data_IF_512078602818
#
_entry.id   IF_512078602818
#
_cell.length_a   1.000
_cell.length_b   1.000
_cell.length_c   1.000
_cell.angle_alpha   90.00
_cell.angle_beta   90.00
_cell.angle_gamma   90.00
#
_symmetry.space_group_name_H-M   'P 1'
#
loop_
_entity.id
_entity.type
_entity.pdbx_description
1 polymer ?
#
# COMPACT_ATOMS: atom_id res chain seq x y z
N UNK A 1 38.31 -3.50 24.04
CA UNK A 1 37.09 -3.38 23.19
C UNK A 1 36.68 -2.49 23.90
N UNK A 2 35.99 -2.06 23.11
CA UNK A 2 35.79 -0.31 23.78
C UNK A 2 33.88 -0.40 23.45
N UNK A 3 33.38 -0.57 24.57
CA UNK A 3 32.08 -0.45 24.73
C UNK A 3 31.39 1.07 24.49
N UNK A 4 30.90 0.83 23.48
CA UNK A 4 30.61 2.54 22.98
C UNK A 4 29.02 2.69 24.03
N UNK A 5 29.20 3.55 24.70
CA UNK A 5 28.19 4.01 25.54
C UNK A 5 27.31 4.79 24.76
N UNK A 6 26.48 4.09 24.03
CA UNK A 6 24.77 4.29 23.67
C UNK A 6 24.12 4.55 24.92
N UNK A 7 23.74 5.79 25.83
CA UNK A 7 22.42 5.69 26.55
C UNK A 7 21.32 5.24 25.67
N UNK A 8 20.90 4.35 26.12
CA UNK A 8 19.34 3.86 25.42
C UNK A 8 18.17 5.43 26.05
N UNK A 9 18.72 6.42 24.79
CA UNK A 9 17.17 7.42 25.26
C UNK A 9 16.38 6.73 23.75
N UNK A 10 15.30 7.04 24.82
CA UNK A 10 14.09 6.73 24.19
C UNK A 10 13.89 7.75 22.83
N UNK A 11 13.54 7.61 21.42
CA UNK A 11 13.76 8.47 20.41
C UNK A 11 12.87 9.98 20.97
N UNK A 12 13.77 11.43 19.83
CA UNK A 12 12.85 12.40 20.65
C UNK A 12 11.52 12.66 19.60
N UNK A 13 10.55 12.55 20.44
CA UNK A 13 8.76 12.64 20.51
C UNK A 13 8.18 14.07 19.37
N UNK A 14 8.93 14.58 18.94
CA UNK A 14 8.92 16.08 18.26
C UNK A 14 9.55 15.70 16.77
N UNK A 15 10.75 14.55 16.46
CA UNK A 15 11.09 14.36 15.15
C UNK A 15 9.86 12.84 14.33
N UNK A 16 9.53 12.49 15.29
CA UNK A 16 8.51 11.19 14.49
C UNK A 16 6.98 11.91 14.21
N UNK A 17 6.62 12.88 14.53
CA UNK A 17 5.26 13.53 14.30
C UNK A 17 5.53 14.97 13.17
N UNK A 18 6.85 15.36 12.97
CA UNK A 18 7.02 16.09 12.23
C UNK A 18 7.35 15.55 10.95
N UNK A 19 7.49 14.10 10.78
CA UNK A 19 8.04 13.39 10.19
C UNK A 19 6.67 12.99 9.67
N UNK A 20 5.79 12.23 10.18
CA UNK A 20 4.74 11.77 9.95
C UNK A 20 3.61 13.20 9.22
N UNK A 21 3.55 14.62 9.75
CA UNK A 21 2.88 15.30 9.65
C UNK A 21 3.52 15.56 7.99
N UNK A 22 4.29 15.84 7.68
CA UNK A 22 5.14 15.98 6.47
C UNK A 22 4.96 15.31 5.42
N UNK A 23 5.11 13.96 5.47
CA UNK A 23 4.97 12.89 4.73
C UNK A 23 3.29 12.64 4.24
N UNK A 24 2.56 12.39 5.35
CA UNK A 24 0.60 12.63 4.90
C UNK A 24 0.42 13.68 4.45
N UNK A 25 0.55 14.89 4.55
CA UNK A 25 0.62 16.61 3.74
C UNK A 25 0.82 15.73 2.14
N UNK A 26 2.22 15.73 2.07
CA UNK A 26 3.18 15.51 0.49
C UNK A 26 1.86 14.40 0.12
N UNK A 27 1.66 12.88 1.08
CA UNK A 27 0.97 12.29 -0.35
C UNK A 27 -0.93 12.18 -0.44
N UNK A 28 -1.25 13.04 0.54
CA UNK A 28 -2.84 13.53 0.74
C UNK A 28 -3.73 13.97 -0.89
N UNK A 29 -3.09 14.97 -1.14
CA UNK A 29 -3.25 15.51 -2.25
C UNK A 29 -2.83 14.69 -3.51
N UNK A 30 -2.21 14.09 -3.74
CA UNK A 30 -1.34 13.48 -4.98
C UNK A 30 -2.41 12.20 -4.69
N UNK A 31 -2.38 11.26 -3.34
CA UNK A 31 -3.22 10.13 -3.10
C UNK A 31 -4.58 9.83 -3.75
N UNK A 32 -5.30 10.97 -2.90
CA UNK A 32 -7.02 11.58 -3.03
C UNK A 32 -7.03 11.97 -5.05
N UNK A 33 -6.33 12.66 -5.82
CA UNK A 33 -6.65 12.73 -7.21
C UNK A 33 -6.47 11.93 -8.01
N UNK A 34 -5.43 11.08 -7.66
CA UNK A 34 -4.78 9.97 -8.60
C UNK A 34 -5.70 8.78 -8.42
N UNK A 35 -5.78 8.23 -6.76
CA UNK A 35 -6.87 7.40 -6.61
C UNK A 35 -7.96 7.73 -7.29
N UNK A 36 -9.05 8.71 -6.91
CA UNK A 36 -10.08 8.68 -7.30
C UNK A 36 -10.40 9.18 -8.73
N UNK A 37 -9.49 9.52 -9.67
CA UNK A 37 -9.23 9.36 -10.93
C UNK A 37 -8.72 7.77 -11.60
N UNK A 38 -8.05 7.34 -11.15
CA UNK A 38 -8.20 6.15 -11.52
C UNK A 38 -9.25 5.05 -11.38
N UNK A 39 -10.02 5.58 -9.80
CA UNK A 39 -11.23 4.69 -9.92
C UNK A 39 -12.43 4.89 -10.70
N UNK A 40 -12.67 6.11 -10.71
CA UNK A 40 -13.98 7.00 -12.09
C UNK A 40 -13.19 6.62 -13.45
N UNK A 41 -11.84 6.43 -13.67
CA UNK A 41 -11.92 5.67 -14.94
C UNK A 41 -11.50 4.17 -15.04
N UNK A 42 -11.60 3.63 -14.25
CA UNK A 42 -11.77 2.12 -13.62
C UNK A 42 -13.35 1.68 -13.92
N UNK A 43 -14.26 2.37 -13.37
CA UNK A 43 -15.43 2.20 -13.49
C UNK A 43 -16.26 2.59 -14.48
N UNK A 44 -16.13 3.75 -15.02
CA UNK A 44 -16.53 4.17 -16.16
C UNK A 44 -16.14 3.25 -17.49
N UNK A 45 -14.85 2.85 -17.73
CA UNK A 45 -14.15 2.67 -19.16
C UNK A 45 -13.76 0.68 -18.65
N UNK A 46 -15.07 0.07 -18.10
CA UNK A 46 -14.74 -0.97 -18.07
C UNK A 46 -15.19 -1.73 -19.92
N UNK A 47 -14.34 -2.14 -20.53
CA UNK A 47 -14.35 -2.66 -21.42
C UNK A 47 -14.45 -4.36 -21.09
N UNK A 48 -15.23 -5.31 -21.72
CA UNK A 48 -15.43 -6.76 -20.70
C UNK A 48 -14.01 -7.13 -21.19
N UNK A 49 -12.74 -6.42 -21.59
CA UNK A 49 -11.96 -7.23 -21.77
C UNK A 49 -10.25 -7.08 -21.00
N UNK A 50 -10.45 -6.53 -19.82
CA UNK A 50 -9.40 -6.45 -19.10
C UNK A 50 -9.53 -7.43 -17.46
N UNK A 51 -8.70 -8.59 -17.58
CA UNK A 51 -8.72 -9.35 -16.58
C UNK A 51 -7.88 -9.12 -15.53
N UNK A 52 -7.70 -8.12 -15.05
CA UNK A 52 -7.88 -7.60 -13.35
C UNK A 52 -8.41 -6.39 -13.02
N UNK A 53 -9.18 -5.76 -13.49
CA UNK A 53 -10.11 -4.70 -13.38
C UNK A 53 -10.52 -4.34 -11.40
N UNK A 54 -10.75 -5.54 -11.49
CA UNK A 54 -11.91 -5.49 -10.53
C UNK A 54 -10.75 -5.42 -8.91
N UNK A 55 -9.88 -6.05 -9.71
CA UNK A 55 -8.55 -5.86 -8.30
C UNK A 55 -8.06 -4.71 -7.88
N UNK A 56 -7.74 -4.22 -9.32
CA UNK A 56 -7.50 -2.87 -9.23
C UNK A 56 -8.43 -1.85 -8.82
N UNK A 57 -9.74 -1.84 -8.50
CA UNK A 57 -10.73 -1.00 -8.39
C UNK A 57 -11.11 -1.21 -7.03
N UNK A 58 -10.59 -2.58 -6.30
CA UNK A 58 -10.40 -2.61 -4.51
C UNK A 58 -9.13 -1.91 -3.83
N UNK A 59 -8.15 -2.33 -4.95
CA UNK A 59 -7.02 -1.40 -4.56
C UNK A 59 -7.00 0.11 -4.07
N UNK A 60 -7.75 0.81 -5.56
CA UNK A 60 -7.86 2.01 -5.26
C UNK A 60 -9.15 2.58 -3.90
N UNK A 61 -9.82 1.92 -3.85
CA UNK A 61 -10.87 1.84 -2.96
C UNK A 61 -10.62 1.77 -1.21
N UNK A 62 -9.22 0.86 -1.26
CA UNK A 62 -8.50 0.77 -0.03
C UNK A 62 -7.54 1.64 0.13
N UNK A 63 -7.02 2.44 -1.19
CA UNK A 63 -6.25 3.23 -0.73
C UNK A 63 -6.90 4.99 -0.45
N UNK A 64 -8.21 5.01 -1.34
CA UNK A 64 -9.13 6.16 -0.77
C UNK A 64 -9.27 6.21 1.02
N UNK A 65 -10.08 4.76 1.32
CA UNK A 65 -10.49 5.06 2.52
C UNK A 65 -9.12 5.32 3.21
N UNK A 66 -7.52 4.95 3.08
CA UNK A 66 -7.05 5.51 3.84
C UNK A 66 -6.08 6.77 3.88
N UNK A 67 -6.45 7.76 2.61
CA UNK A 67 -6.32 8.60 2.02
C UNK A 67 -7.05 9.45 3.16
N UNK A 68 -8.25 9.19 3.01
CA UNK A 68 -9.79 9.91 3.51
C UNK A 68 -8.79 9.71 4.56
N UNK A 69 -8.76 9.35 5.85
CA UNK A 69 -8.01 9.41 7.02
C UNK A 69 -6.98 10.15 7.45
N UNK A 70 -6.30 10.63 6.40
CA UNK A 70 -4.66 11.24 6.86
C UNK A 70 -5.02 12.91 7.28
N UNK A 71 -6.13 13.75 6.67
CA UNK A 71 -6.25 14.93 7.31
C UNK A 71 -6.45 15.13 9.10
N UNK A 72 -7.32 14.05 9.67
CA UNK A 72 -7.12 13.85 10.88
C UNK A 72 -5.98 13.47 11.88
N UNK A 73 -5.01 12.84 10.85
CA UNK A 73 -3.59 12.08 11.13
C UNK A 73 -2.82 13.37 11.45
N UNK A 74 -2.57 14.17 10.10
CA UNK A 74 -1.92 15.65 9.71
C UNK A 74 -2.23 16.52 11.24
N UNK A 75 -3.68 16.61 11.31
CA UNK A 75 -4.17 17.75 12.51
C UNK A 75 -3.65 16.88 13.50
N UNK A 76 -3.45 15.66 14.10
CA UNK A 76 -2.51 15.41 15.05
C UNK A 76 -1.44 15.65 15.41
N UNK A 77 -1.05 15.22 14.58
CA UNK A 77 0.85 15.26 14.30
C UNK A 77 1.54 16.56 14.45
N UNK A 78 0.34 17.58 14.35
CA UNK A 78 0.84 19.01 13.72
C UNK A 78 0.43 19.50 15.14
N UNK A 79 -1.30 19.54 16.12
CA UNK A 79 -0.94 20.11 17.04
C UNK A 79 -1.09 19.49 18.46
N UNK A 80 -0.55 17.92 18.09
CA UNK A 80 -0.71 16.75 19.60
C UNK A 80 -1.68 16.95 20.09
N UNK A 81 -2.86 16.71 19.66
CA UNK A 81 -3.91 16.40 20.64
C UNK A 81 -4.82 16.25 19.83
N UNK A 82 -6.03 15.22 20.16
CA UNK A 82 -6.74 14.31 19.44
C UNK A 82 -8.67 14.75 20.07
N UNK A 83 -8.90 15.18 19.11
CA UNK A 83 -10.24 15.92 19.54
C UNK A 83 -11.27 15.21 19.29
N UNK A 84 -11.30 14.53 18.35
CA UNK A 84 -12.21 13.99 17.20
C UNK A 84 -12.95 12.51 17.96
N UNK A 85 -12.45 12.34 19.30
CA UNK A 85 -12.49 11.31 19.93
C UNK A 85 -12.52 9.71 19.59
N UNK A 86 -12.46 8.94 20.54
CA UNK A 86 -12.10 7.54 20.45
C UNK A 86 -12.30 6.33 19.40
N UNK A 87 -13.39 6.75 18.50
CA UNK A 87 -14.49 5.97 17.67
C UNK A 87 -13.39 6.43 15.83
N UNK A 88 -13.25 7.43 15.92
CA UNK A 88 -12.17 8.22 14.85
C UNK A 88 -10.81 7.88 15.03
N UNK A 89 -10.36 7.92 16.23
CA UNK A 89 -9.17 7.18 16.65
C UNK A 89 -9.02 5.83 16.10
N UNK A 90 -9.68 4.93 16.95
CA UNK A 90 -9.48 3.81 15.85
C UNK A 90 -9.98 3.56 14.82
N UNK A 91 -10.55 4.08 14.43
CA UNK A 91 -11.03 3.73 12.76
C UNK A 91 -9.95 4.26 11.58
N UNK A 92 -9.08 5.40 12.00
CA UNK A 92 -8.11 5.77 11.56
C UNK A 92 -6.97 5.08 11.73
N UNK A 93 -7.04 4.50 12.91
CA UNK A 93 -5.58 3.52 12.98
C UNK A 93 -5.92 2.33 12.36
N UNK A 94 -7.00 1.83 12.02
CA UNK A 94 -7.40 0.89 11.22
C UNK A 94 -7.23 0.43 9.92
N UNK A 95 -8.21 1.64 9.43
CA UNK A 95 -8.00 1.76 8.10
C UNK A 95 -6.40 1.98 7.51
N UNK A 96 -5.35 1.95 8.02
CA UNK A 96 -4.27 2.43 8.08
C UNK A 96 -3.56 0.73 7.71
N UNK A 97 -3.90 -0.09 8.77
CA UNK A 97 -3.43 -1.49 8.27
C UNK A 97 -4.40 -2.24 7.55
N UNK A 98 -6.04 -1.79 7.46
CA UNK A 98 -6.81 -2.53 6.74
C UNK A 98 -6.09 -2.04 5.12
N UNK A 99 -5.52 -0.87 4.31
CA UNK A 99 -5.23 -0.35 3.24
C UNK A 99 -3.58 -1.68 2.89
N UNK A 100 -2.65 -1.59 4.19
CA UNK A 100 -1.73 -1.66 3.88
C UNK A 100 -1.84 -3.56 3.61
N UNK A 101 -2.73 -4.07 4.22
CA UNK A 101 -2.77 -5.81 4.30
C UNK A 101 -3.77 -5.78 2.37
N UNK A 102 -4.84 -5.17 3.09
CA UNK A 102 -6.12 -5.14 1.35
C UNK A 102 -4.39 -4.98 0.17
N UNK A 103 -3.62 -4.32 -0.07
CA UNK A 103 -2.32 -3.59 -1.28
C UNK A 103 -2.00 -4.81 -1.26
N UNK A 104 -0.92 -5.71 -0.07
CA UNK A 104 -0.55 -6.51 0.03
C UNK A 104 -1.04 -7.96 -0.98
N UNK A 105 -2.51 -8.29 -0.19
CA UNK A 105 -3.35 -8.98 -0.84
C UNK A 105 -3.54 -9.28 -2.42
N UNK A 106 -4.17 -7.78 -2.73
CA UNK A 106 -4.33 -7.47 -4.26
C UNK A 106 -3.42 -7.54 -5.27
N UNK A 107 -2.28 -7.24 -4.59
CA UNK A 107 -1.07 -7.14 -5.53
C UNK A 107 -0.33 -8.60 -5.54
N UNK A 108 -0.92 -9.35 -4.85
CA UNK A 108 -0.27 -11.16 -4.98
C UNK A 108 -1.36 -11.44 -5.78
N UNK A 109 -2.83 -11.32 -5.73
CA UNK A 109 -4.24 -11.58 -6.10
C UNK A 109 -3.69 -11.54 -7.96
N UNK A 110 -3.51 -10.04 -8.26
CA UNK A 110 -2.60 -9.48 -9.66
C UNK A 110 -1.57 -10.18 -10.10
N UNK A 111 -0.44 -10.65 -8.96
CA UNK A 111 0.80 -11.26 -9.83
C UNK A 111 0.29 -12.70 -10.24
N UNK A 112 -0.28 -13.31 -9.50
CA UNK A 112 -1.09 -14.67 -9.53
C UNK A 112 -1.97 -14.82 -10.90
N UNK A 113 -2.82 -13.62 -10.82
CA UNK A 113 -3.70 -13.71 -11.90
C UNK A 113 -2.77 -13.57 -13.32
N UNK A 114 -2.20 -13.26 -13.45
CA UNK A 114 -1.46 -12.47 -14.41
C UNK A 114 -0.65 -13.52 -14.61
N UNK A 115 0.53 -14.46 -13.64
CA UNK A 115 1.34 -15.47 -13.81
C UNK A 115 0.54 -16.78 -14.62
N UNK A 116 -0.86 -17.06 -14.23
CA UNK A 116 -1.64 -18.04 -14.40
C UNK A 116 -2.78 -17.60 -15.50
N UNK A 117 -2.57 -16.70 -16.19
CA UNK A 117 -3.47 -15.84 -17.47
C UNK A 117 -2.25 -16.20 -18.84
N UNK A 118 -1.15 -16.61 -18.61
CA UNK A 118 -0.37 -16.08 -19.10
C UNK A 118 0.41 -17.75 -19.64
N UNK A 119 0.23 -19.09 -18.79
CA UNK A 119 0.62 -20.43 -18.88
C UNK A 119 -0.79 -21.24 -19.14
N UNK A 120 -1.91 -20.70 -18.39
CA UNK A 120 -2.87 -21.07 -19.33
C UNK A 120 -3.81 -19.86 -19.75
N UNK A 121 -3.83 -19.88 -21.21
CA UNK A 121 -4.71 -19.30 -21.86
C UNK A 121 -5.83 -19.62 -22.28
N UNK A 122 -6.22 -21.02 -22.34
CA UNK A 122 -7.51 -21.49 -22.37
C UNK A 122 -8.02 -21.26 -21.38
N UNK A 123 -8.14 -21.34 -19.81
CA UNK A 123 -8.76 -21.35 -19.10
C UNK A 123 -8.91 -19.52 -18.16
N UNK A 124 -7.76 -18.77 -19.21
CA UNK A 124 -8.33 -17.66 -18.88
C UNK A 124 -8.80 -16.84 -19.86
N UNK A 125 -9.53 -17.42 -21.04
CA UNK A 125 -10.34 -16.97 -22.12
C UNK A 125 -11.72 -17.59 -21.28
N UNK A 126 -11.76 -18.63 -20.65
CA UNK A 126 -13.09 -18.85 -19.85
C UNK A 126 -13.09 -18.35 -18.62
N UNK A 127 -12.33 -17.47 -17.98
CA UNK A 127 -12.45 -16.71 -16.91
C UNK A 127 -13.72 -15.54 -16.37
N UNK A 128 -14.43 -15.62 -15.50
CA UNK A 128 -15.57 -14.95 -15.47
C UNK A 128 -15.27 -14.39 -14.23
N UNK A 129 -16.08 -12.87 -14.74
CA UNK A 129 -15.81 -11.62 -13.68
C UNK A 129 -15.87 -12.27 -11.82
N UNK A 130 -17.01 -13.06 -12.16
CA UNK A 130 -17.51 -13.46 -11.18
C UNK A 130 -16.64 -14.09 -10.11
N UNK A 131 -15.05 -14.55 -10.65
CA UNK A 131 -14.04 -14.92 -9.58
C UNK A 131 -13.76 -13.96 -8.97
N UNK A 132 -13.26 -13.21 -10.12
CA UNK A 132 -12.70 -11.81 -9.18
C UNK A 132 -13.25 -11.09 -8.06
N UNK A 133 -14.92 -10.85 -8.29
CA UNK A 133 -15.34 -10.40 -7.11
C UNK A 133 -15.46 -11.35 -6.29
N UNK A 134 -15.51 -12.82 -6.38
CA UNK A 134 -15.63 -13.43 -4.94
C UNK A 134 -13.89 -13.61 -3.96
N UNK A 135 -13.23 -13.58 -5.36
CA UNK A 135 -11.84 -13.54 -4.27
C UNK A 135 -11.69 -11.93 -3.86
N UNK A 136 -11.97 -11.12 -4.24
CA UNK A 136 -11.99 -9.50 -3.71
C UNK A 136 -12.93 -9.57 -2.31
N UNK A 137 -14.07 -10.44 -2.27
CA UNK A 137 -14.82 -10.50 -1.27
C UNK A 137 -14.02 -11.29 0.10
N UNK A 138 -13.86 -12.79 -0.68
CA UNK A 138 -13.01 -13.38 0.36
C UNK A 138 -11.42 -12.63 0.92
N UNK A 139 -10.98 -11.70 0.23
CA UNK A 139 -9.81 -11.04 0.86
C UNK A 139 -10.02 -10.14 1.48
N UNK A 140 -11.20 -9.25 1.32
CA UNK A 140 -11.83 -7.90 2.66
C UNK A 140 -12.30 -8.67 3.63
N UNK A 141 -13.00 -9.34 3.55
CA UNK A 141 -13.47 -10.44 4.69
C UNK A 141 -12.61 -11.21 5.75
N UNK A 142 -11.02 -11.67 4.72
CA UNK A 142 -10.18 -11.80 5.65
C UNK A 142 -9.22 -11.13 6.15
N UNK A 143 -8.62 -9.65 5.57
CA UNK A 143 -7.92 -8.72 5.93
C UNK A 143 -8.80 -8.03 7.20
N UNK A 144 -10.11 -8.03 6.97
CA UNK A 144 -10.74 -7.45 7.35
C UNK A 144 -10.93 -7.70 9.03
N UNK A 145 -11.11 -9.33 9.35
CA UNK A 145 -10.97 -9.71 10.24
C UNK A 145 -9.80 -10.11 11.21
N UNK A 146 -8.78 -9.95 9.73
CA UNK A 146 -7.55 -10.21 10.57
C UNK A 146 -6.89 -9.12 11.27
N UNK A 147 -7.37 -7.55 10.87
CA UNK A 147 -6.77 -6.61 11.05
C UNK A 147 -7.85 -6.14 12.39
N UNK A 148 -8.35 -6.60 12.43
CA UNK A 148 -9.78 -5.99 14.25
C UNK A 148 -8.89 -6.26 15.04
N UNK A 149 -7.84 -6.93 15.29
CA UNK A 149 -7.67 -7.29 16.54
C UNK A 149 -6.39 -5.95 16.85
N UNK A 150 -6.03 -5.27 16.07
CA UNK A 150 -5.07 -4.16 16.45
C UNK A 150 -5.02 -3.14 16.86
N UNK A 151 -6.83 -2.31 16.39
CA UNK A 151 -7.68 -1.70 17.59
C UNK A 151 -7.72 -1.71 19.10
N UNK A 152 -8.25 -3.45 19.01
CA UNK A 152 -8.58 -3.97 20.19
C UNK A 152 -7.32 -4.10 21.19
N UNK A 153 -6.20 -3.89 20.54
CA UNK A 153 -4.82 -4.22 21.78
C UNK A 153 -4.46 -2.56 21.93
N UNK A 154 -4.93 -2.13 21.68
CA UNK A 154 -4.44 -0.61 22.33
C UNK A 154 -5.52 0.09 23.72
N UNK A 155 -4.64 0.37 24.04
CA UNK A 155 -5.25 1.18 25.28
C UNK A 155 -5.40 2.25 25.28
N UNK A 156 -6.87 2.89 24.89
CA UNK A 156 -7.49 3.98 24.38
C UNK A 156 -8.10 4.55 26.42
N UNK A 157 -7.53 5.59 26.80
CA UNK A 157 -7.74 5.82 28.26
C UNK A 157 -8.75 6.83 27.76
N UNK A 158 -9.57 7.29 28.56
CA UNK A 158 -10.98 8.13 28.10
C UNK A 158 -10.66 9.27 29.04
N UNK A 159 -10.45 10.17 27.33
CA UNK A 159 -10.38 11.89 27.76
C UNK A 159 -8.47 11.88 27.45
N UNK A 160 -7.97 10.61 26.56
CA UNK A 160 -6.67 11.16 25.77
C UNK A 160 -7.16 12.20 24.45
N UNK A 161 -5.41 12.54 25.17
CA UNK A 161 -5.00 13.94 23.84
C UNK A 161 -4.54 12.70 22.92
N UNK A 162 -3.96 11.93 23.29
CA UNK A 162 -3.25 11.13 22.33
C UNK A 162 -4.13 9.95 21.60
N UNK A 163 -3.26 9.84 20.17
CA UNK A 163 -3.91 8.99 19.21
C UNK A 163 -2.63 8.04 18.55
N UNK A 164 -3.00 6.78 17.95
CA UNK A 164 -1.74 6.09 17.06
C UNK A 164 -0.87 5.57 17.47
N UNK A 165 0.72 6.19 17.29
CA UNK A 165 1.23 5.61 18.07
C UNK A 165 1.57 5.86 19.61
N UNK A 166 1.23 7.00 19.90
CA UNK A 166 1.35 7.13 21.41
C UNK A 166 -0.03 6.04 21.86
N UNK A 167 -0.79 5.75 21.51
CA UNK A 167 -1.57 4.69 22.21
C UNK A 167 -0.91 3.17 22.99
N UNK A 168 -1.24 3.23 24.42
CA UNK A 168 -0.32 2.26 24.88
C UNK A 168 -0.82 0.60 24.38
N UNK A 169 0.34 -0.63 24.01
CA UNK A 169 -0.42 -1.76 23.36
C UNK A 169 -0.74 -2.24 24.79
N UNK A 170 -1.53 -2.89 24.77
CA UNK A 170 -2.34 -4.25 25.71
C UNK A 170 -1.16 -5.21 26.01
N UNK A 171 -0.25 -5.21 26.94
CA UNK A 171 0.58 -6.08 27.06
C UNK A 171 0.19 -7.53 27.57
N UNK A 172 0.66 -7.80 26.29
CA UNK A 172 -0.49 -9.83 26.48
C UNK A 172 0.88 -10.69 27.71
N UNK A 173 0.59 -11.15 28.58
CA UNK A 173 1.08 -11.79 29.64
C UNK A 173 1.99 -13.03 29.25
N UNK A 174 2.10 -13.06 27.99
CA UNK A 174 3.32 -14.33 27.40
C UNK A 174 4.03 -13.96 26.67
N UNK A 175 5.28 -13.37 26.51
CA UNK A 175 6.34 -13.36 25.47
C UNK A 175 5.97 -14.79 24.47
N UNK A 176 5.91 -15.67 25.26
CA UNK A 176 5.75 -16.91 24.14
C UNK A 176 4.65 -16.92 23.21
N UNK A 177 3.43 -16.54 23.51
CA UNK A 177 2.38 -16.34 22.87
C UNK A 177 2.57 -15.10 21.75
N UNK A 178 3.25 -13.31 22.24
CA UNK A 178 3.53 -12.79 21.61
C UNK A 178 4.12 -12.80 20.31
N UNK A 179 5.38 -13.55 20.67
CA UNK A 179 6.21 -14.21 19.70
C UNK A 179 5.75 -14.81 18.62
N UNK A 180 5.12 -15.86 18.97
CA UNK A 180 3.95 -17.09 18.21
C UNK A 180 2.86 -16.40 17.21
N UNK A 181 2.52 -14.94 18.01
CA UNK A 181 1.43 -15.02 17.07
C UNK A 181 2.04 -13.58 16.06
N UNK A 182 3.35 -13.01 16.74
CA UNK A 182 4.15 -11.83 15.57
C UNK A 182 4.39 -12.73 14.29
N UNK A 183 5.27 -13.66 14.74
CA UNK A 183 5.99 -14.53 13.90
C UNK A 183 4.70 -15.34 12.58
N UNK A 184 3.85 -15.63 13.17
CA UNK A 184 2.49 -16.50 12.42
C UNK A 184 1.82 -15.04 10.94
N UNK A 185 1.77 -14.02 12.03
CA UNK A 185 1.47 -12.86 11.28
C UNK A 185 2.32 -12.22 10.39
N UNK A 186 3.44 -12.58 10.62
CA UNK A 186 4.79 -12.21 9.60
C UNK A 186 5.09 -12.61 8.53
N UNK A 187 4.63 -14.16 9.00
CA UNK A 187 4.81 -15.44 7.77
C UNK A 187 3.79 -15.68 7.05
N UNK A 188 2.53 -15.15 7.37
CA UNK A 188 0.81 -15.11 6.06
C UNK A 188 1.24 -14.04 5.89
N UNK A 189 1.01 -12.67 6.55
CA UNK A 189 1.16 -11.56 5.81
C UNK A 189 2.24 -10.54 5.24
N UNK A 190 3.03 -10.97 5.41
CA UNK A 190 4.31 -10.80 4.76
C UNK A 190 5.12 -11.43 3.53
N UNK A 191 5.75 -12.40 4.21
CA UNK A 191 6.99 -13.67 3.85
C UNK A 191 5.96 -14.55 2.14
N UNK A 192 4.89 -14.87 3.02
CA UNK A 192 4.08 -15.72 1.80
C UNK A 192 3.55 -14.77 0.40
N UNK A 193 2.96 -13.86 0.72
CA UNK A 193 2.91 -12.58 0.16
C UNK A 193 4.40 -12.52 -1.24
N UNK A 194 5.44 -12.02 -0.41
CA UNK A 194 6.69 -12.24 -0.74
C UNK A 194 7.16 -13.46 -1.65
N UNK A 195 6.46 -14.07 -1.21
CA UNK A 195 7.61 -15.64 -2.57
C UNK A 195 6.49 -15.89 -3.56
N UNK A 196 5.68 -15.66 -3.09
CA UNK A 196 4.01 -15.27 -4.73
C UNK A 196 4.43 -14.86 -5.37
N UNK A 197 4.94 -13.45 -5.29
CA UNK A 197 5.18 -12.18 -6.12
C UNK A 197 6.68 -12.33 -6.43
N UNK A 198 7.32 -13.13 -5.80
CA UNK A 198 8.83 -13.09 -6.82
C UNK A 198 8.94 -14.17 -7.41
N UNK A 199 7.94 -15.59 -6.97
CA UNK A 199 8.19 -17.08 -7.57
C UNK A 199 7.11 -16.08 -9.14
N UNK A 200 5.99 -15.40 -8.97
CA UNK A 200 5.70 -15.25 -10.21
C UNK A 200 6.34 -14.21 -11.22
N UNK A 201 7.14 -13.07 -10.76
CA UNK A 201 8.19 -12.03 -11.29
C UNK A 201 9.08 -12.94 -11.93
N UNK A 202 9.59 -13.81 -11.60
CA UNK A 202 11.11 -14.47 -11.96
C UNK A 202 10.25 -15.63 -12.71
N UNK A 203 9.09 -16.31 -13.04
CA UNK A 203 7.90 -17.06 -13.79
C UNK A 203 8.14 -16.39 -14.95
N UNK A 204 7.46 -15.51 -14.84
CA UNK A 204 6.82 -14.37 -16.45
C UNK A 204 8.03 -14.29 -16.58
N UNK A 205 9.16 -13.32 -15.90
CA UNK A 205 10.59 -13.43 -16.42
C UNK A 205 11.40 -14.45 -17.69
N UNK A 206 10.95 -15.37 -16.74
CA UNK A 206 11.80 -16.53 -17.24
C UNK A 206 11.06 -17.24 -18.87
N UNK A 207 9.69 -16.75 -18.86
CA UNK A 207 8.76 -16.98 -20.36
C UNK A 207 8.88 -16.08 -21.38
N UNK A 208 9.83 -15.62 -21.42
CA UNK A 208 10.25 -14.10 -22.07
C UNK A 208 11.61 -14.85 -22.51
N UNK A 209 12.56 -15.05 -22.10
CA UNK A 209 13.55 -16.14 -22.61
C UNK A 209 13.89 -17.41 -23.65
N UNK A 210 12.38 -17.89 -23.50
CA UNK A 210 11.56 -19.15 -24.26
C UNK A 210 11.65 -18.55 -25.65
N UNK A 211 12.79 -18.80 -26.38
CA UNK A 211 12.50 -17.93 -27.70
C UNK A 211 11.79 -19.27 -28.94
N UNK A 212 10.94 -20.42 -28.11
CA UNK A 212 10.12 -21.17 -29.30
C UNK A 212 9.01 -21.21 -28.87
N UNK A 213 8.43 -19.97 -28.70
CA UNK A 213 6.65 -19.11 -28.74
C UNK A 213 6.63 -17.85 -29.54
N UNK A 214 5.66 -18.10 -30.59
CA UNK A 214 5.04 -17.13 -31.87
C UNK A 214 5.72 -15.53 -31.16
N UNK A 215 5.91 -14.75 -31.95
CA UNK A 215 6.37 -13.13 -31.85
C UNK A 215 4.99 -12.34 -31.36
N UNK A 216 3.74 -12.73 -31.41
CA UNK A 216 2.56 -12.39 -31.56
C UNK A 216 1.86 -11.82 -30.15
N UNK A 217 2.75 -13.37 -29.06
CA UNK A 217 2.48 -13.18 -27.73
C UNK A 217 3.66 -13.03 -26.87
N UNK A 218 4.66 -12.04 -27.52
CA UNK A 218 5.12 -11.36 -27.12
C UNK A 218 4.76 -10.15 -26.08
N UNK A 219 3.87 -9.23 -27.21
CA UNK A 219 3.34 -7.81 -26.49
C UNK A 219 2.79 -8.09 -25.10
N UNK A 220 1.47 -9.18 -25.11
CA UNK A 220 1.17 -9.42 -23.97
C UNK A 220 1.93 -10.16 -23.14
N UNK A 221 2.96 -10.71 -22.89
CA UNK A 221 4.22 -11.14 -22.32
C UNK A 221 4.82 -10.05 -21.50
N UNK A 222 5.54 -9.16 -22.28
CA UNK A 222 6.06 -8.20 -22.21
C UNK A 222 5.20 -7.01 -21.14
N UNK A 223 3.76 -6.56 -21.24
CA UNK A 223 2.72 -6.30 -20.27
C UNK A 223 2.12 -7.06 -19.00
N UNK A 224 2.75 -8.59 -19.15
CA UNK A 224 2.34 -9.13 -17.95
C UNK A 224 3.42 -9.10 -17.34
N UNK A 225 5.06 -9.37 -17.70
CA UNK A 225 5.74 -8.72 -16.63
C UNK A 225 5.57 -7.54 -16.23
N UNK A 226 5.63 -6.12 -17.55
CA UNK A 226 5.43 -4.90 -16.59
C UNK A 226 4.48 -5.07 -14.93
N UNK A 227 3.19 -5.53 -15.33
CA UNK A 227 2.73 -5.74 -14.28
C UNK A 227 3.14 -6.63 -13.01
N UNK A 228 3.76 -7.46 -13.07
CA UNK A 228 4.13 -8.27 -12.10
C UNK A 228 5.11 -7.25 -11.88
N UNK A 229 6.16 -6.83 -12.38
CA UNK A 229 7.36 -6.45 -11.74
C UNK A 229 7.11 -5.10 -11.06
N UNK A 230 5.75 -4.29 -11.42
CA UNK A 230 5.40 -3.02 -10.77
C UNK A 230 4.76 -3.65 -9.29
N UNK A 231 3.98 -4.87 -9.10
CA UNK A 231 3.64 -5.20 -8.06
C UNK A 231 4.73 -5.30 -7.08
N UNK A 232 6.00 -5.96 -7.65
CA UNK A 232 6.73 -6.78 -6.73
C UNK A 232 7.77 -5.37 -6.10
N UNK A 233 7.79 -4.07 -7.34
CA UNK A 233 8.20 -2.87 -6.98
C UNK A 233 7.64 -2.16 -5.64
N UNK A 234 6.34 -2.12 -6.35
CA UNK A 234 5.56 -1.22 -4.82
C UNK A 234 6.05 -2.08 -3.58
N UNK A 235 5.69 -3.47 -3.62
CA UNK A 235 5.55 -4.23 -2.59
C UNK A 235 6.91 -4.23 -1.75
N UNK A 236 8.14 -4.17 -2.87
CA UNK A 236 9.44 -4.23 -2.08
C UNK A 236 10.23 -2.72 -1.21
N UNK A 237 9.61 -1.41 -1.98
CA UNK A 237 9.79 -0.40 -1.56
C UNK A 237 8.81 0.24 -0.25
N UNK A 238 7.33 -0.37 -0.46
CA UNK A 238 6.21 -0.05 0.40
C UNK A 238 6.12 -0.44 1.73
N UNK A 239 6.05 -1.71 0.73
CA UNK A 239 5.81 -2.93 2.67
C UNK A 239 6.88 -3.58 3.01
N UNK A 240 7.68 -4.39 2.78
CA UNK A 240 9.26 -4.54 3.06
C UNK A 240 10.16 -4.11 3.85
N UNK A 241 10.42 -2.75 3.59
CA UNK A 241 11.14 -2.42 5.05
C UNK A 241 9.99 -2.25 6.45
N UNK A 242 8.87 -2.23 6.11
CA UNK A 242 7.89 -1.98 7.53
C UNK A 242 8.33 -3.27 8.37
N UNK A 243 7.77 -4.32 7.57
CA UNK A 243 7.44 -5.70 7.81
C UNK A 243 8.69 -6.46 8.48
N UNK A 244 9.78 -5.46 7.97
CA UNK A 244 11.10 -6.54 8.84
C UNK A 244 11.54 -5.47 9.46
N UNK A 245 10.96 -4.40 10.17
CA UNK A 245 11.41 -3.63 11.07
C UNK A 245 10.17 -3.37 11.78
N UNK A 246 9.27 -3.98 11.93
CA UNK A 246 8.00 -4.51 12.53
C UNK A 246 7.71 -5.81 13.65
N UNK A 247 8.57 -6.90 13.00
CA UNK A 247 9.34 -8.04 13.46
C UNK A 247 9.99 -7.51 14.73
N UNK A 248 10.86 -6.58 14.51
CA UNK A 248 11.84 -6.52 15.46
C UNK A 248 11.41 -5.49 16.42
N UNK A 249 10.36 -4.90 15.76
CA UNK A 249 9.84 -3.87 17.07
C UNK A 249 8.62 -4.13 18.23
N UNK A 250 7.93 -5.11 17.83
CA UNK A 250 7.27 -6.29 18.53
C UNK A 250 8.37 -6.27 19.85
N UNK A 251 9.60 -7.22 19.33
CA UNK A 251 10.04 -8.06 19.87
C UNK A 251 10.86 -6.98 21.03
N UNK A 252 10.89 -6.05 20.76
CA UNK A 252 11.84 -4.85 21.17
C UNK A 252 10.64 -4.28 22.43
N UNK A 253 9.31 -4.39 22.05
CA UNK A 253 8.03 -3.29 22.56
C UNK A 253 7.82 -4.87 23.92
N UNK A 254 8.03 -6.12 23.56
CA UNK A 254 7.58 -6.94 24.62
C UNK A 254 8.76 -7.80 24.95
N UNK A 255 9.86 -6.68 25.55
CA UNK A 255 11.63 -6.98 26.20
C UNK A 255 11.56 -8.13 25.88
N UNK A 256 11.39 -8.91 24.69
CA UNK A 256 12.38 -10.02 24.38
C UNK A 256 13.49 -9.89 23.75
N UNK A 257 13.05 -8.45 23.44
CA UNK A 257 14.98 -8.09 22.52
C UNK A 257 15.25 -7.16 23.86
N UNK A 258 16.19 -7.30 24.27
CA UNK A 258 17.07 -6.07 24.96
C UNK A 258 18.39 -5.04 24.94
N UNK A 259 18.48 -5.89 23.88
CA UNK A 259 19.89 -5.17 23.19
C UNK A 259 19.42 -3.56 23.18
N UNK A 260 20.36 -2.99 23.56
CA UNK A 260 19.97 -1.38 23.15
C UNK A 260 20.46 -0.80 21.59
N UNK A 261 21.10 -1.15 21.15
CA UNK A 261 21.44 -0.55 19.71
C UNK A 261 20.16 -1.48 18.98
N UNK A 262 19.84 -2.45 18.45
CA UNK A 262 18.90 -3.03 18.18
C UNK A 262 17.58 -2.40 18.48
N UNK A 263 17.32 -1.99 19.81
CA UNK A 263 16.12 -1.31 20.35
C UNK A 263 16.13 0.20 19.96
N UNK A 264 17.40 0.59 19.85
CA UNK A 264 17.59 2.01 19.23
C UNK A 264 17.00 1.86 17.44
N UNK A 265 17.64 1.33 17.04
CA UNK A 265 17.22 1.56 15.47
C UNK A 265 16.19 0.96 15.24
N UNK A 266 15.60 0.17 15.83
CA UNK A 266 14.27 -0.19 15.35
C UNK A 266 13.20 0.99 15.85
N UNK A 267 13.49 1.33 16.86
CA UNK A 267 12.48 2.56 17.32
C UNK A 267 12.55 3.81 16.77
N UNK A 268 13.83 3.86 16.12
CA UNK A 268 14.10 5.39 15.48
C UNK A 268 13.87 5.32 13.96
N UNK A 269 13.78 3.68 13.24
CA UNK A 269 13.56 3.94 12.14
C UNK A 269 11.81 3.41 11.56
N UNK A 270 11.03 2.83 12.78
CA UNK A 270 9.39 2.40 12.77
C UNK A 270 8.59 3.91 12.03
N UNK A 271 8.91 4.58 12.60
CA UNK A 271 8.61 6.22 11.99
C UNK A 271 8.54 6.19 9.87
N UNK A 272 10.11 6.45 9.65
CA UNK A 272 10.31 6.15 8.45
C UNK A 272 9.52 4.73 7.65
N UNK A 273 9.72 3.58 8.14
CA UNK A 273 9.28 2.71 7.72
C UNK A 273 8.12 2.79 7.46
N UNK A 274 7.35 3.17 8.64
CA UNK A 274 5.33 3.35 8.64
C UNK A 274 5.06 4.20 7.46
N UNK A 275 5.83 5.13 7.17
CA UNK A 275 6.26 6.68 6.17
C UNK A 275 6.03 6.01 4.66
N UNK A 276 6.60 4.95 4.80
CA UNK A 276 7.25 4.11 2.95
C UNK A 276 6.38 3.29 2.84
N UNK A 277 5.73 2.56 3.63
CA UNK A 277 4.48 1.89 3.79
C UNK A 277 3.22 2.58 3.37
N UNK A 278 2.78 4.22 3.59
CA UNK A 278 2.32 5.00 2.95
C UNK A 278 1.97 6.01 1.94
N UNK A 279 3.63 5.17 1.52
CA UNK A 279 3.27 6.10 -0.56
C UNK A 279 2.57 4.75 -1.34
N UNK A 280 2.43 3.74 -1.25
CA UNK A 280 1.89 2.79 -1.74
C UNK A 280 0.49 3.33 -2.35
N UNK A 281 -0.30 4.05 -1.79
CA UNK A 281 -1.39 4.94 -2.16
C UNK A 281 -0.79 5.89 -3.42
N UNK A 282 -0.10 6.16 -3.53
CA UNK A 282 0.91 7.41 -4.43
C UNK A 282 1.44 6.06 -5.69
N UNK A 283 1.88 5.04 -5.51
CA UNK A 283 2.67 4.51 -6.31
C UNK A 283 1.68 3.33 -7.53
N UNK A 284 0.85 3.25 -6.53
CA UNK A 284 -0.73 2.08 -6.87
C UNK A 284 -1.57 2.70 -8.36
N UNK A 285 -1.38 3.98 -8.54
CA UNK A 285 -1.69 4.69 -9.57
C UNK A 285 -1.07 4.67 -10.53
N UNK A 286 0.21 4.38 -10.44
CA UNK A 286 1.40 4.12 -11.64
C UNK A 286 1.39 3.10 -11.97
N UNK A 287 0.55 2.43 -11.28
CA UNK A 287 0.75 0.76 -11.66
C UNK A 287 -0.61 0.74 -12.53
N UNK A 288 -1.83 1.58 -12.44
CA UNK A 288 -3.26 1.27 -13.23
C UNK A 288 -2.24 2.07 -14.65
N UNK A 289 -1.60 3.07 -14.20
CA UNK A 289 -1.14 3.78 -15.79
C UNK A 289 -0.36 2.74 -16.76
N UNK A 290 0.25 1.99 -16.33
CA UNK A 290 1.15 1.15 -17.23
C UNK A 290 0.06 -0.15 -17.35
N UNK A 291 -0.94 -0.68 -16.97
CA UNK A 291 -1.42 -1.80 -16.93
C UNK A 291 -2.88 -1.71 -18.22
N UNK A 292 -3.40 -0.25 -17.91
CA UNK A 292 -4.61 0.01 -18.77
C UNK A 292 -4.22 0.76 -20.13
N UNK A 293 -4.44 0.13 -21.46
CA UNK A 293 -4.21 1.22 -21.93
C UNK A 293 -5.37 2.37 -22.21
N UNK A 294 -6.50 2.33 -21.91
CA UNK A 294 -7.36 3.22 -21.85
C UNK A 294 -7.52 3.89 -20.94
N UNK A 295 -6.67 3.60 -19.75
CA UNK A 295 -5.87 4.94 -19.08
C UNK A 295 -5.22 5.86 -19.49
N UNK A 296 -4.43 5.35 -20.36
CA UNK A 296 -2.85 5.74 -21.29
C UNK A 296 -4.05 6.78 -22.46
N UNK A 297 -4.83 5.91 -22.84
CA UNK A 297 -5.97 6.81 -24.06
C UNK A 297 -6.95 7.81 -23.73
N UNK A 298 -6.66 7.78 -22.40
CA UNK A 298 -7.69 8.65 -21.74
C UNK A 298 -7.11 9.99 -21.07
N UNK A 299 -5.98 9.92 -20.50
CA UNK A 299 -4.58 10.86 -20.04
C UNK A 299 -4.22 11.80 -21.37
N UNK A 300 -4.02 10.79 -22.52
CA UNK A 300 -3.56 11.43 -23.77
C UNK A 300 -4.79 12.12 -24.43
N UNK A 301 -6.03 11.77 -24.80
CA UNK A 301 -7.05 12.63 -24.91
C UNK A 301 -7.24 14.33 -23.53
N UNK A 302 -7.22 14.12 -22.57
CA UNK A 302 -7.51 14.48 -21.66
C UNK A 302 -6.20 16.04 -21.41
N UNK A 303 -4.73 15.52 -21.45
CA UNK A 303 -3.37 16.28 -21.86
C UNK A 303 -3.34 16.65 -23.51
N UNK A 304 -4.05 16.24 -24.75
CA UNK A 304 -4.63 16.76 -25.66
C UNK A 304 -5.40 18.32 -25.89
N UNK A 305 -6.24 17.72 -25.21
CA UNK A 305 -7.70 18.24 -24.99
C UNK A 305 -7.44 19.74 -24.19
N UNK A 306 -6.06 19.65 -22.91
CA UNK A 306 -5.58 20.87 -22.26
C UNK A 306 -4.60 22.17 -23.33
N UNK A 307 -4.32 20.69 -23.59
CA UNK A 307 -2.98 21.69 -24.47
C UNK A 307 -3.42 22.26 -25.63
N UNK A 308 -4.31 22.18 -26.11
CA UNK A 308 -5.22 22.72 -26.93
C UNK A 308 -5.82 23.81 -26.99
N UNK A 309 -6.72 23.69 -25.09
CA UNK A 309 -7.52 24.96 -24.86
C UNK A 309 -6.40 26.23 -24.46
N UNK A 310 -5.12 25.50 -24.11
CA UNK A 310 -4.17 26.72 -23.62
C UNK A 310 -3.65 27.19 -24.71
N UNK A 311 -3.08 26.59 -26.03
CA UNK A 311 -2.82 27.36 -27.61
C UNK A 311 -3.80 28.01 -27.88
N UNK A 312 -5.27 27.57 -27.93
CA UNK A 312 -6.74 28.50 -28.42
C UNK A 312 -6.31 29.50 -27.26
N UNK A 313 -6.53 29.68 -26.12
CA UNK A 313 -6.32 30.78 -24.88
C UNK A 313 -4.56 31.25 -25.23
N UNK A 314 -4.09 31.51 -25.53
CA UNK A 314 -2.66 31.99 -25.96
C UNK A 314 -2.72 32.85 -27.87
N UNK A 315 -3.88 32.21 -28.39
CA UNK A 315 -4.17 32.74 -29.62
C UNK A 315 -5.31 33.70 -29.35
N UNK A 316 -5.96 33.58 -28.67
CA UNK A 316 -7.36 34.93 -28.01
C UNK A 316 -6.15 36.19 -27.37
N UNK A 317 -4.82 36.09 -26.74
CA UNK A 317 -4.42 36.89 -26.12
C UNK A 317 -3.79 37.52 -26.71
N UNK A 318 -3.00 36.96 -28.02
CA UNK A 318 -2.42 37.95 -28.91
C UNK A 318 -3.25 38.57 -29.96
N UNK A 319 -4.37 38.11 -30.27
CA UNK A 319 -5.49 38.95 -30.98
C UNK A 319 -6.22 40.37 -30.40
N UNK A 320 -5.88 40.51 -29.26
CA UNK A 320 -6.58 41.55 -28.53
C UNK A 320 -5.24 42.86 -28.31
N UNK A 321 -3.83 42.30 -28.62
CA UNK A 321 -2.94 43.23 -28.36
C UNK A 321 -2.29 43.72 -30.29
N UNK A 322 -2.85 43.68 -30.87
CA UNK A 322 -2.86 44.13 -32.28
C UNK A 322 -4.04 45.23 -32.17
#
# INVERSE_FOLDING_TARGET
MTQSNWTCSDSNVTYKSTLYAATYTMIFIPGLLANSAALWVLCRFISKKSKAVIFMINLAVADLAHVLSLPLRIYYYINRMWPFGKFLCLLCFYLKYLNMYASICFLTCISIQRYFFLYQPFRAKDWKRRYDVAISAAVWLFVGAACSPFPIMRSYVNNSETCFADLEVRQIQSNVATVAMTVTAELFGFIGPLIIILFCTWKTKDSLRDFQIPLQNNNERRKALRMVSMCAIVFFVCFAPYHINFFFYMMVKENVITDCLLRSITLHTQPFCLALASLDCCLDPILYFFMTSEFQDQISRHSSMVIRSRLMSKESASSIKE
#
